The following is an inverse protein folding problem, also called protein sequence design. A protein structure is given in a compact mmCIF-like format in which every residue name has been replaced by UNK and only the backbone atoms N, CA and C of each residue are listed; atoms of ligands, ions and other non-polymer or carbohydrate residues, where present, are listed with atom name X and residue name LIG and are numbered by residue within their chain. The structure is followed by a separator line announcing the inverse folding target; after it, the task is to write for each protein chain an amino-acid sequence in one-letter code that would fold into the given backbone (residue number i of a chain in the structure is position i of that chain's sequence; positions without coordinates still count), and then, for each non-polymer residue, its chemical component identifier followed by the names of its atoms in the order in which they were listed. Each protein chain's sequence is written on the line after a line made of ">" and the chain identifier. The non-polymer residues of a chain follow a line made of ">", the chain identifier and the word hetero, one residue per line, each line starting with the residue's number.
data_IF_934687125576
#
_entry.id   IF_934687125576
#
_cell.length_a   1.000
_cell.length_b   1.000
_cell.length_c   1.000
_cell.angle_alpha   90.00
_cell.angle_beta   90.00
_cell.angle_gamma   90.00
#
_symmetry.space_group_name_H-M   'P 1'
#
loop_
_entity.id
_entity.type
_entity.pdbx_description
1 polymer ?
#
# COMPACT_ATOMS: atom_id res chain seq x y z
N UNK A 1 1.16 -25.05 62.42
CA UNK A 1 1.47 -24.15 63.55
C UNK A 1 1.11 -22.84 62.26
N UNK A 2 0.40 -22.00 61.67
CA UNK A 2 0.59 -20.04 62.54
C UNK A 2 1.61 -19.84 61.75
N UNK A 3 2.25 -18.27 60.92
CA UNK A 3 0.97 -17.71 60.81
C UNK A 3 1.45 -17.25 59.59
N UNK A 4 0.74 -16.71 58.09
CA UNK A 4 0.28 -15.57 58.21
C UNK A 4 0.72 -14.20 58.55
N UNK A 5 0.66 -13.66 57.05
CA UNK A 5 1.27 -12.28 56.60
C UNK A 5 0.08 -12.31 55.19
N UNK A 6 -0.85 -12.51 54.85
CA UNK A 6 -2.02 -11.14 54.65
C UNK A 6 -1.27 -9.52 54.17
N UNK A 7 -1.99 -9.50 53.04
CA UNK A 7 -2.44 -8.29 52.44
C UNK A 7 -1.50 -7.40 52.19
N UNK A 8 -1.38 -6.30 50.73
CA UNK A 8 -2.52 -5.94 50.27
C UNK A 8 -2.09 -4.83 48.84
N UNK A 9 -3.32 -4.62 47.90
CA UNK A 9 -3.17 -4.76 46.50
C UNK A 9 -3.22 -4.07 45.74
N UNK A 10 -3.44 -4.47 44.16
CA UNK A 10 -3.83 -2.92 43.36
C UNK A 10 -3.35 -2.63 42.11
N UNK A 11 -3.44 -2.47 41.25
CA UNK A 11 -3.70 -1.34 39.96
C UNK A 11 -2.24 -1.07 39.29
N UNK A 12 -2.60 -2.46 37.88
CA UNK A 12 -2.36 -2.27 36.79
C UNK A 12 -3.03 -3.32 35.91
N UNK A 13 -4.71 -2.74 35.73
CA UNK A 13 -5.42 -3.31 34.69
C UNK A 13 -6.44 -1.66 34.23
N UNK A 14 -5.97 -1.45 33.18
CA UNK A 14 -6.91 0.03 32.28
C UNK A 14 -5.54 0.88 32.47
N UNK A 15 -5.00 0.80 31.07
CA UNK A 15 -4.78 2.09 30.05
C UNK A 15 -4.36 1.46 28.48
N UNK A 16 -4.42 0.61 28.10
CA UNK A 16 -4.21 0.63 26.58
C UNK A 16 -5.26 0.23 25.59
N UNK A 17 -6.26 1.41 25.42
CA UNK A 17 -7.31 1.23 24.21
C UNK A 17 -7.79 2.33 23.98
N UNK A 18 -7.38 3.76 23.72
CA UNK A 18 -8.23 4.62 23.17
C UNK A 18 -7.41 5.51 22.54
N UNK A 19 -7.19 5.83 21.29
CA UNK A 19 -6.76 6.85 20.20
C UNK A 19 -7.19 6.60 18.60
N UNK A 20 -8.43 6.33 18.70
CA UNK A 20 -9.17 6.24 17.30
C UNK A 20 -10.45 6.89 17.18
N UNK A 21 -11.05 7.54 17.81
CA UNK A 21 -12.75 8.08 18.52
C UNK A 21 -12.47 9.52 18.26
N UNK A 22 -11.11 10.30 18.59
CA UNK A 22 -11.37 11.95 19.40
C UNK A 22 -11.47 12.27 18.20
N UNK A 23 -11.53 12.07 16.70
CA UNK A 23 -11.30 13.35 15.60
C UNK A 23 -13.16 13.54 15.59
N UNK A 24 -13.95 12.88 16.11
CA UNK A 24 -15.75 13.26 15.42
C UNK A 24 -15.96 13.98 16.67
N UNK A 25 -15.70 14.28 18.00
CA UNK A 25 -16.32 15.13 19.26
C UNK A 25 -15.78 16.51 18.52
N UNK A 26 -15.29 17.13 17.69
CA UNK A 26 -14.89 18.75 17.30
C UNK A 26 -15.88 18.75 16.26
N UNK A 27 -17.00 17.76 15.54
CA UNK A 27 -17.41 18.05 14.33
C UNK A 27 -19.20 18.46 15.06
N UNK A 28 -19.29 17.98 15.90
CA UNK A 28 -20.89 18.22 16.95
C UNK A 28 -20.95 19.71 17.80
N UNK A 29 -19.80 20.70 17.90
CA UNK A 29 -19.34 21.74 18.48
C UNK A 29 -20.08 22.96 17.62
N UNK A 30 -20.32 22.77 16.63
CA UNK A 30 -20.47 23.91 15.41
C UNK A 30 -22.28 23.96 14.64
N UNK A 31 -22.82 22.88 15.55
CA UNK A 31 -24.61 22.88 15.19
C UNK A 31 -25.47 23.35 16.22
N UNK A 32 -25.03 23.75 17.42
CA UNK A 32 -25.69 23.85 18.70
C UNK A 32 -25.77 25.58 18.82
N UNK A 33 -25.79 26.85 18.23
CA UNK A 33 -26.64 27.72 18.80
C UNK A 33 -28.05 28.01 18.03
N UNK A 34 -28.79 27.81 18.51
CA UNK A 34 -30.13 27.89 18.46
C UNK A 34 -30.54 29.67 18.18
N UNK A 35 -31.46 29.87 17.20
CA UNK A 35 -31.85 30.83 17.01
C UNK A 35 -32.89 31.40 18.33
N UNK A 36 -32.81 32.76 18.96
CA UNK A 36 -33.36 33.40 19.68
C UNK A 36 -34.81 33.72 19.05
N UNK A 37 -36.02 33.56 19.66
CA UNK A 37 -37.47 33.69 19.76
C UNK A 37 -38.25 35.57 19.48
N UNK A 38 -38.70 35.75 18.12
CA UNK A 38 -39.34 36.89 18.41
C UNK A 38 -39.84 37.42 19.79
N UNK A 39 -39.89 38.66 20.35
CA UNK A 39 -40.93 39.07 21.26
C UNK A 39 -41.15 40.71 20.35
N UNK A 40 -42.52 40.97 20.49
CA UNK A 40 -43.01 41.78 20.06
C UNK A 40 -42.78 43.16 20.49
N UNK A 41 -43.54 44.37 19.22
CA UNK A 41 -43.70 45.52 19.53
C UNK A 41 -42.48 46.48 19.74
N UNK A 42 -42.41 47.31 18.17
CA UNK A 42 -42.37 49.06 18.16
C UNK A 42 -42.06 49.04 16.71
N UNK A 43 -43.03 49.65 15.64
CA UNK A 43 -42.35 50.43 14.89
C UNK A 43 -41.27 51.57 15.43
N UNK A 44 -40.34 50.74 14.65
CA UNK A 44 -38.73 52.00 14.39
C UNK A 44 -38.17 51.72 13.31
N UNK A 45 -38.37 52.76 12.59
CA UNK A 45 -37.48 51.78 11.04
C UNK A 45 -36.17 52.02 11.62
N UNK A 46 -35.44 50.99 11.25
CA UNK A 46 -34.14 50.72 11.26
C UNK A 46 -33.18 51.44 10.02
N UNK A 47 -32.12 52.68 10.44
CA UNK A 47 -31.47 53.17 9.99
C UNK A 47 -30.84 51.86 8.96
N UNK A 48 -30.64 51.99 7.53
CA UNK A 48 -29.52 51.00 6.65
C UNK A 48 -28.46 51.10 7.14
N UNK A 49 -27.81 50.07 7.26
CA UNK A 49 -26.72 49.46 8.36
C UNK A 49 -25.31 49.92 7.11
N UNK A 50 -24.91 50.94 7.63
CA UNK A 50 -23.91 52.09 7.23
C UNK A 50 -22.86 50.86 6.39
N UNK A 51 -22.59 51.07 4.85
CA UNK A 51 -21.88 49.82 4.16
C UNK A 51 -20.62 49.95 4.80
N UNK A 52 -20.61 48.47 4.88
CA UNK A 52 -18.61 48.31 5.43
C UNK A 52 -17.86 48.89 5.22
N UNK A 53 -17.31 49.61 5.57
CA UNK A 53 -16.21 50.29 5.25
C UNK A 53 -14.91 49.32 4.95
N UNK A 54 -14.13 49.07 4.48
CA UNK A 54 -13.32 47.88 3.95
C UNK A 54 -12.47 48.20 4.31
N UNK A 55 -11.87 47.04 4.91
CA UNK A 55 -11.00 46.15 6.42
C UNK A 55 -11.32 46.25 7.86
N UNK A 56 -12.89 46.11 7.91
CA UNK A 56 -13.46 45.82 9.00
C UNK A 56 -14.65 44.47 9.04
N UNK A 57 -14.64 44.01 9.56
CA UNK A 57 -15.78 42.69 9.87
C UNK A 57 -17.00 43.68 10.14
N UNK A 58 -17.69 42.79 9.99
CA UNK A 58 -19.30 43.01 10.23
C UNK A 58 -19.48 43.08 11.69
N UNK A 59 -18.87 42.15 12.35
CA UNK A 59 -18.94 42.11 13.75
C UNK A 59 -18.32 42.99 14.36
N UNK A 60 -17.50 44.26 13.61
CA UNK A 60 -16.97 45.08 14.61
C UNK A 60 -14.79 45.14 14.57
N UNK A 61 -14.55 43.95 14.18
CA UNK A 61 -13.05 43.61 14.41
C UNK A 61 -12.39 44.35 12.99
N UNK A 62 -11.21 44.45 13.41
CA UNK A 62 -10.13 44.57 12.39
C UNK A 62 -9.26 43.81 11.52
N UNK A 63 -8.91 43.32 9.97
CA UNK A 63 -8.59 42.39 9.74
C UNK A 63 -7.07 42.72 10.43
N UNK A 64 -6.74 41.67 10.98
CA UNK A 64 -5.43 41.53 10.65
C UNK A 64 -4.46 41.95 9.57
N UNK A 65 -3.65 43.12 10.00
CA UNK A 65 -2.82 43.71 8.75
C UNK A 65 -1.63 43.23 9.13
N UNK A 66 -0.80 42.98 7.88
CA UNK A 66 0.76 42.92 8.11
C UNK A 66 1.48 43.69 9.46
N UNK A 67 0.91 44.75 9.81
CA UNK A 67 1.34 45.95 10.84
C UNK A 67 0.74 44.93 12.47
N UNK A 68 0.36 44.25 12.51
CA UNK A 68 -0.44 43.50 13.67
C UNK A 68 0.64 41.97 13.94
N UNK A 69 1.33 41.60 12.77
CA UNK A 69 1.84 40.66 13.08
C UNK A 69 3.57 40.94 13.94
N UNK A 70 3.98 40.01 15.13
CA UNK A 70 5.05 40.03 15.37
C UNK A 70 6.55 40.49 14.49
N UNK A 71 7.22 41.30 14.28
CA UNK A 71 8.22 41.88 13.60
C UNK A 71 9.28 40.76 13.66
N UNK A 72 9.93 39.97 13.11
CA UNK A 72 10.40 39.08 13.05
C UNK A 72 11.76 39.73 13.39
N UNK A 73 12.74 39.97 15.02
CA UNK A 73 13.69 40.07 15.07
C UNK A 73 15.05 39.35 14.97
N UNK A 74 16.10 39.98 13.90
CA UNK A 74 17.41 39.06 13.40
C UNK A 74 17.03 38.44 11.80
N UNK A 75 17.75 37.80 11.85
CA UNK A 75 18.21 36.91 10.40
C UNK A 75 17.91 35.69 10.23
N UNK A 76 16.42 35.55 9.77
CA UNK A 76 15.42 34.13 10.03
C UNK A 76 16.39 33.11 9.37
N UNK A 77 17.26 33.34 8.31
CA UNK A 77 18.09 32.23 7.44
C UNK A 77 19.06 31.98 8.63
N UNK A 78 19.59 32.76 9.56
CA UNK A 78 20.85 32.38 10.54
C UNK A 78 20.34 31.64 11.79
N UNK A 79 18.95 31.79 11.94
CA UNK A 79 18.38 30.81 13.03
C UNK A 79 18.20 29.71 12.41
N UNK A 80 17.41 29.48 11.03
CA UNK A 80 17.05 28.19 10.61
C UNK A 80 17.91 27.56 10.38
N UNK A 81 19.30 28.20 9.91
CA UNK A 81 20.70 27.51 10.10
C UNK A 81 20.98 26.62 10.50
N UNK A 82 20.86 27.42 11.80
CA UNK A 82 21.38 26.76 13.53
C UNK A 82 20.80 26.23 14.37
N UNK A 83 18.87 26.53 13.69
CA UNK A 83 18.75 24.92 14.39
C UNK A 83 18.31 23.92 13.09
N UNK A 84 19.13 24.00 11.96
CA UNK A 84 19.09 22.58 11.31
C UNK A 84 20.29 22.10 11.70
N UNK A 85 21.51 22.59 11.66
CA UNK A 85 22.83 22.42 12.32
C UNK A 85 22.54 21.17 13.34
N UNK A 86 21.74 21.71 14.68
CA UNK A 86 21.59 21.05 15.84
C UNK A 86 20.60 19.53 15.58
N UNK A 87 20.14 19.39 14.20
CA UNK A 87 19.09 18.69 14.37
C UNK A 87 19.95 17.41 13.26
N UNK A 88 20.81 18.36 12.47
CA UNK A 88 21.99 17.10 11.94
C UNK A 88 22.87 16.31 12.54
N UNK A 89 23.28 17.24 14.11
CA UNK A 89 24.10 16.64 14.71
C UNK A 89 23.49 15.81 15.70
N UNK A 90 22.36 15.46 15.89
CA UNK A 90 21.41 14.52 16.80
C UNK A 90 21.28 13.63 15.58
N UNK A 91 20.77 13.67 14.45
CA UNK A 91 21.14 12.66 13.54
C UNK A 91 22.25 11.84 13.23
N UNK A 92 23.31 12.41 12.99
CA UNK A 92 24.28 12.00 12.86
C UNK A 92 24.60 10.73 13.74
N UNK A 93 24.60 11.81 15.38
CA UNK A 93 24.81 10.89 16.63
C UNK A 93 24.03 9.45 16.77
N UNK A 94 23.18 9.69 16.07
CA UNK A 94 21.85 8.66 15.93
C UNK A 94 22.38 8.01 14.73
N UNK A 95 22.39 8.02 13.76
CA UNK A 95 23.20 7.25 12.94
C UNK A 95 24.64 5.96 13.95
N UNK A 96 25.28 6.75 14.24
CA UNK A 96 26.68 6.00 14.72
C UNK A 96 26.17 5.68 15.83
N UNK A 97 25.52 5.89 16.73
CA UNK A 97 24.75 4.70 17.90
C UNK A 97 24.48 3.70 17.25
N UNK A 98 23.50 3.66 16.22
CA UNK A 98 22.85 2.36 15.78
C UNK A 98 24.02 1.38 15.23
N UNK A 99 24.77 1.95 14.47
CA UNK A 99 26.17 1.03 13.42
C UNK A 99 27.06 0.56 14.66
N UNK A 100 27.20 1.69 15.62
CA UNK A 100 28.20 0.74 16.81
C UNK A 100 27.03 0.09 17.91
N UNK A 101 25.90 -0.03 18.07
CA UNK A 101 25.22 -0.86 19.01
C UNK A 101 25.05 -2.59 17.77
N UNK A 102 25.10 -2.69 16.63
CA UNK A 102 25.15 -2.97 15.64
C UNK A 102 26.57 -4.22 15.67
N UNK A 103 27.03 -2.96 15.61
CA UNK A 103 29.14 -3.70 15.50
C UNK A 103 28.89 -4.56 16.78
N UNK A 104 28.84 -3.35 17.76
CA UNK A 104 28.84 -4.97 19.04
C UNK A 104 28.42 -5.60 19.78
N UNK A 105 26.90 -5.82 18.96
CA UNK A 105 25.53 -7.38 19.07
C UNK A 105 26.83 -7.87 18.16
N UNK A 106 27.20 -8.07 16.88
CA UNK A 106 27.99 -8.87 16.01
C UNK A 106 28.85 -9.40 17.03
N UNK A 107 29.93 -8.01 17.07
CA UNK A 107 31.27 -9.00 17.77
C UNK A 107 31.19 -9.32 19.42
N UNK A 108 29.94 -9.44 20.14
CA UNK A 108 29.91 -9.46 21.92
C UNK A 108 29.16 -11.36 21.10
N UNK A 109 28.65 -11.93 19.92
CA UNK A 109 28.56 -13.00 19.89
C UNK A 109 27.31 -13.20 20.38
N UNK A 110 26.06 -12.41 20.32
CA UNK A 110 24.97 -12.90 21.17
C UNK A 110 24.10 -12.99 19.75
N UNK A 111 24.18 -12.22 18.88
CA UNK A 111 23.70 -12.68 17.44
C UNK A 111 23.54 -14.51 16.98
N UNK A 112 24.34 -14.96 17.00
CA UNK A 112 25.03 -16.14 16.44
C UNK A 112 23.95 -16.99 17.57
N UNK A 113 23.77 -16.64 18.69
CA UNK A 113 22.84 -17.30 20.17
C UNK A 113 21.62 -17.78 19.41
N UNK A 114 20.82 -16.82 19.00
CA UNK A 114 19.78 -16.79 18.45
C UNK A 114 19.40 -17.27 16.92
N UNK A 115 20.23 -17.15 16.10
CA UNK A 115 20.06 -17.76 14.77
C UNK A 115 20.21 -18.96 14.52
N UNK A 116 21.25 -19.96 15.30
CA UNK A 116 21.68 -21.36 14.54
C UNK A 116 19.95 -21.93 15.94
N UNK A 117 19.35 -22.56 14.90
CA UNK A 117 18.41 -23.65 15.56
C UNK A 117 19.58 -25.20 16.01
N UNK A 118 19.67 -25.62 17.45
CA UNK A 118 20.09 -26.97 17.56
C UNK A 118 19.97 -27.95 16.65
N UNK A 119 21.24 -28.15 16.42
CA UNK A 119 20.53 -29.94 15.35
C UNK A 119 20.03 -30.94 16.35
N UNK A 120 18.63 -31.16 16.03
CA UNK A 120 18.18 -32.32 16.80
C UNK A 120 18.43 -33.89 15.73
N UNK A 121 18.89 -34.99 16.33
CA UNK A 121 18.78 -36.12 16.04
C UNK A 121 17.40 -36.39 15.71
N UNK A 122 16.65 -36.11 14.30
CA UNK A 122 15.51 -36.35 13.60
C UNK A 122 15.81 -37.98 13.24
N UNK A 123 14.58 -38.79 14.02
CA UNK A 123 14.59 -40.45 13.24
C UNK A 123 14.18 -39.81 11.60
N UNK A 124 14.73 -41.23 11.12
CA UNK A 124 14.69 -41.05 9.24
C UNK A 124 12.86 -40.97 9.25
N UNK A 125 11.90 -41.06 9.59
CA UNK A 125 10.78 -40.60 9.60
C UNK A 125 10.51 -39.37 9.87
N UNK A 126 10.76 -39.07 10.75
CA UNK A 126 10.88 -37.26 11.18
C UNK A 126 11.38 -36.60 9.78
N UNK A 127 12.72 -37.20 9.22
CA UNK A 127 13.32 -36.53 8.03
C UNK A 127 12.59 -36.50 7.10
N UNK A 128 11.83 -37.63 6.54
CA UNK A 128 10.96 -37.38 5.82
C UNK A 128 9.62 -37.00 5.42
N UNK A 129 8.76 -36.53 6.78
CA UNK A 129 8.18 -35.64 6.94
C UNK A 129 8.74 -33.95 6.64
N UNK A 130 9.55 -33.87 7.28
CA UNK A 130 9.84 -32.39 6.91
C UNK A 130 10.54 -32.23 5.51
N UNK A 131 10.74 -33.60 4.65
CA UNK A 131 11.13 -32.90 3.07
C UNK A 131 10.13 -32.90 2.39
N UNK A 132 8.74 -33.44 2.65
CA UNK A 132 7.31 -33.68 2.60
C UNK A 132 6.47 -32.27 2.53
N UNK A 133 6.98 -31.36 3.87
CA UNK A 133 6.41 -30.22 4.63
C UNK A 133 7.26 -29.05 3.65
N UNK A 134 8.70 -29.27 3.77
CA UNK A 134 9.50 -28.43 3.30
C UNK A 134 9.02 -28.22 1.60
N UNK A 135 8.95 -29.61 0.83
CA UNK A 135 8.35 -29.40 -0.52
C UNK A 135 7.13 -29.23 -0.66
N UNK A 136 6.23 -28.66 0.15
CA UNK A 136 4.93 -28.15 0.49
C UNK A 136 4.99 -26.78 0.33
N UNK A 137 5.73 -26.42 1.18
CA UNK A 137 6.03 -24.82 1.74
C UNK A 137 6.73 -24.26 0.47
N UNK A 138 7.69 -24.87 -0.60
CA UNK A 138 8.14 -24.52 -1.74
C UNK A 138 7.21 -24.33 -2.85
N UNK A 139 6.31 -25.74 -2.72
CA UNK A 139 5.05 -25.53 -4.12
C UNK A 139 4.32 -24.51 -3.24
N UNK A 140 3.72 -24.22 -2.36
CA UNK A 140 2.92 -23.06 -2.02
C UNK A 140 3.88 -21.42 -2.57
N UNK A 141 4.73 -21.71 -2.31
CA UNK A 141 5.94 -19.87 -2.28
C UNK A 141 5.87 -19.94 -4.06
N UNK A 142 5.80 -20.46 -4.61
CA UNK A 142 5.83 -20.90 -5.95
C UNK A 142 4.32 -20.40 -7.03
N UNK A 143 3.56 -21.45 -6.29
CA UNK A 143 2.32 -21.09 -7.23
C UNK A 143 1.39 -19.74 -6.67
N UNK A 144 2.49 -19.22 -5.14
CA UNK A 144 2.22 -17.37 -5.05
C UNK A 144 2.65 -16.39 -5.75
N UNK A 145 3.95 -16.84 -5.88
CA UNK A 145 4.99 -16.12 -6.72
C UNK A 145 4.15 -16.09 -8.20
N UNK A 146 4.10 -17.42 -9.07
CA UNK A 146 3.49 -17.50 -10.42
C UNK A 146 1.76 -17.05 -10.20
N UNK A 147 1.02 -16.88 -9.30
CA UNK A 147 -0.07 -16.26 -9.09
C UNK A 147 -0.11 -14.50 -9.56
N UNK A 148 1.11 -13.79 -9.04
CA UNK A 148 1.46 -12.67 -8.39
C UNK A 148 2.08 -12.11 -9.94
N UNK A 149 2.65 -13.33 -10.70
CA UNK A 149 3.28 -12.96 -12.04
C UNK A 149 2.01 -12.49 -12.52
N UNK A 150 1.09 -13.72 -12.95
CA UNK A 150 0.31 -13.89 -13.95
C UNK A 150 -1.15 -12.73 -13.63
N UNK A 151 -0.75 -12.23 -12.09
CA UNK A 151 -1.52 -11.26 -11.85
C UNK A 151 -1.29 -9.58 -13.11
N UNK A 152 0.31 -9.74 -12.90
CA UNK A 152 0.47 -8.47 -12.86
C UNK A 152 0.94 -8.26 -14.61
N UNK A 153 0.85 -9.62 -15.36
CA UNK A 153 1.08 -9.61 -16.41
C UNK A 153 -0.70 -9.54 -17.32
N UNK A 154 -1.42 -9.74 -16.42
CA UNK A 154 -3.13 -9.67 -16.92
C UNK A 154 -3.44 -8.25 -16.60
N UNK A 155 -2.55 -7.42 -15.57
CA UNK A 155 -3.13 -5.77 -15.83
C UNK A 155 -2.44 -4.70 -16.69
N UNK A 156 -1.03 -5.45 -17.23
CA UNK A 156 -0.43 -4.95 -18.24
C UNK A 156 -0.98 -4.95 -19.67
N UNK A 157 -1.67 -6.20 -20.18
CA UNK A 157 -2.52 -6.16 -20.47
C UNK A 157 -3.57 -5.50 -20.77
N UNK A 158 -4.19 -6.26 -19.76
CA UNK A 158 -5.52 -4.83 -20.03
C UNK A 158 -5.87 -3.32 -19.75
N UNK A 159 -4.26 -3.16 -19.29
CA UNK A 159 -3.72 -2.01 -19.58
C UNK A 159 -3.68 -1.04 -21.05
N UNK A 160 -2.84 -2.00 -21.76
CA UNK A 160 -2.49 -2.01 -23.20
C UNK A 160 -4.08 -1.82 -24.34
N UNK A 161 -4.62 -2.50 -23.80
CA UNK A 161 -5.71 -2.86 -24.58
C UNK A 161 -6.61 -1.90 -24.55
N UNK A 162 -7.09 -1.09 -23.03
CA UNK A 162 -7.54 0.14 -23.06
C UNK A 162 -6.61 1.32 -23.45
N UNK A 163 -5.42 1.19 -23.70
CA UNK A 163 -4.81 2.51 -24.61
C UNK A 163 -5.25 1.91 -26.08
N UNK A 164 -4.96 0.95 -26.20
CA UNK A 164 -5.32 0.72 -27.56
C UNK A 164 -6.69 1.22 -28.03
N UNK A 165 -7.78 1.11 -27.16
CA UNK A 165 -9.32 0.82 -27.43
C UNK A 165 -9.60 2.04 -27.47
N UNK A 166 -8.63 3.25 -26.46
CA UNK A 166 -9.41 4.68 -26.52
C UNK A 166 -8.08 5.50 -27.94
N UNK A 167 -7.13 4.94 -28.46
CA UNK A 167 -6.66 5.31 -29.90
C UNK A 167 -7.41 5.30 -30.72
N UNK A 168 -8.12 3.92 -30.65
CA UNK A 168 -9.29 3.77 -31.89
C UNK A 168 -10.72 4.14 -31.52
N UNK A 169 -10.61 4.75 -30.61
CA UNK A 169 -12.39 5.19 -30.60
C UNK A 169 -11.37 7.41 -30.91
N UNK A 170 -10.49 7.62 -30.78
CA UNK A 170 -10.06 9.03 -31.03
C UNK A 170 -9.57 9.06 -32.64
N UNK A 171 -9.40 7.62 -33.42
CA UNK A 171 -9.09 7.63 -34.55
C UNK A 171 -10.72 7.55 -35.27
N UNK A 172 -11.70 6.84 -34.56
CA UNK A 172 -12.99 6.89 -35.57
C UNK A 172 -13.10 8.20 -35.26
N UNK A 173 -13.27 9.31 -33.97
CA UNK A 173 -13.45 10.41 -33.92
C UNK A 173 -13.30 11.16 -34.66
N UNK A 174 -11.61 11.47 -35.02
CA UNK A 174 -11.14 12.36 -36.24
C UNK A 174 -11.46 11.84 -37.68
N UNK A 175 -11.76 10.39 -37.98
CA UNK A 175 -12.67 9.95 -39.32
C UNK A 175 -13.91 10.72 -39.38
N UNK A 176 -14.58 10.63 -38.25
CA UNK A 176 -16.06 11.40 -38.32
C UNK A 176 -16.08 12.62 -38.64
N UNK A 177 -15.13 13.38 -37.62
CA UNK A 177 -14.51 14.58 -37.83
C UNK A 177 -14.30 15.37 -39.26
N UNK A 178 -13.58 14.35 -40.03
CA UNK A 178 -13.62 14.31 -41.36
C UNK A 178 -14.23 14.39 -42.07
N UNK A 179 -14.90 13.07 -42.04
CA UNK A 179 -16.54 12.84 -42.81
C UNK A 179 -17.43 14.74 -42.69
N UNK A 180 -17.51 14.97 -41.48
CA UNK A 180 -18.35 16.22 -41.52
C UNK A 180 -17.98 17.26 -41.40
N UNK A 181 -16.57 18.00 -41.13
CA UNK A 181 -16.01 19.43 -40.66
C UNK A 181 -15.20 19.46 -41.61
N UNK A 182 -13.82 18.37 -42.21
CA UNK A 182 -12.88 18.38 -43.17
C UNK A 182 -11.97 18.65 -41.59
N UNK A 183 -10.72 17.65 -41.44
CA UNK A 183 -9.55 17.46 -40.80
C UNK A 183 -8.32 18.59 -41.19
N UNK A 184 -7.76 19.16 -40.25
CA UNK A 184 -6.61 20.42 -40.31
C UNK A 184 -5.39 18.79 -40.51
N UNK A 185 -4.31 19.19 -41.43
CA UNK A 185 -2.99 18.61 -41.75
C UNK A 185 -2.41 17.98 -40.34
N UNK A 186 -1.95 18.86 -39.52
CA UNK A 186 -2.09 18.05 -38.16
C UNK A 186 -2.58 17.04 -37.52
N UNK A 187 -4.07 17.32 -37.52
CA UNK A 187 -5.21 16.05 -37.16
C UNK A 187 -5.16 14.83 -38.34
N UNK A 188 -5.21 14.88 -39.55
CA UNK A 188 -4.46 13.83 -40.42
C UNK A 188 -3.60 13.48 -40.66
N UNK A 189 -2.46 13.73 -40.05
CA UNK A 189 -1.16 13.33 -39.38
C UNK A 189 -1.04 12.29 -38.18
N UNK A 190 -1.95 12.74 -37.63
CA UNK A 190 -2.21 11.78 -36.26
C UNK A 190 -3.37 10.81 -36.71
N UNK A 191 -4.21 10.98 -37.56
CA UNK A 191 -5.11 9.47 -38.25
C UNK A 191 -3.96 8.62 -38.33
N UNK A 192 -3.27 9.20 -39.35
CA UNK A 192 -2.07 7.87 -40.24
C UNK A 192 -1.32 7.56 -39.26
N UNK A 193 -0.98 7.69 -38.10
CA UNK A 193 -0.20 7.25 -37.02
C UNK A 193 -1.09 6.26 -36.13
N UNK A 194 -2.43 6.78 -36.09
CA UNK A 194 -3.14 5.88 -35.01
C UNK A 194 -3.75 4.51 -35.97
N UNK A 195 -3.89 4.36 -37.42
CA UNK A 195 -3.96 3.93 -38.32
C UNK A 195 -3.03 2.37 -38.16
N UNK A 196 -1.52 3.04 -38.48
CA UNK A 196 -1.03 2.41 -38.06
C UNK A 196 -0.38 1.88 -36.43
N UNK A 197 -0.63 2.24 -35.81
CA UNK A 197 -0.73 2.57 -34.58
C UNK A 197 -1.69 1.17 -33.53
N UNK A 198 -2.80 1.10 -35.04
CA UNK A 198 -3.98 -0.26 -34.70
C UNK A 198 -3.74 -1.69 -35.51
N UNK A 199 -3.16 -1.45 -37.08
CA UNK A 199 -2.82 -2.55 -37.56
C UNK A 199 -0.91 -3.11 -36.55
N UNK A 200 -0.42 -2.33 -36.19
CA UNK A 200 0.40 -2.68 -35.01
C UNK A 200 0.25 -3.54 -33.32
N UNK A 201 -1.41 -2.61 -32.99
CA UNK A 201 -2.05 -3.49 -32.04
C UNK A 201 -3.15 -4.96 -32.43
N UNK A 202 -2.82 -4.79 -33.56
CA UNK A 202 -3.78 -6.20 -33.90
C UNK A 202 -2.90 -7.40 -34.35
N UNK A 203 -2.00 -6.84 -35.27
CA UNK A 203 -0.83 -7.98 -35.11
C UNK A 203 -0.46 -8.24 -33.79
N UNK A 204 0.12 -7.34 -33.08
CA UNK A 204 0.92 -7.91 -31.62
C UNK A 204 -0.27 -8.43 -30.77
N UNK A 205 -1.78 -8.22 -31.02
CA UNK A 205 -2.60 -9.46 -30.42
C UNK A 205 -2.84 -10.49 -30.82
N UNK A 206 -2.73 -11.15 -32.16
CA UNK A 206 -3.29 -12.12 -33.17
C UNK A 206 -1.78 -13.14 -32.14
N UNK A 207 -0.53 -12.06 -32.30
CA UNK A 207 0.71 -12.98 -32.03
C UNK A 207 0.65 -13.61 -30.11
N UNK A 208 0.39 -12.45 -29.27
CA UNK A 208 -0.22 -12.48 -28.01
C UNK A 208 -1.37 -13.86 -27.75
N UNK A 209 -2.05 -13.91 -28.16
CA UNK A 209 -3.44 -14.25 -28.20
C UNK A 209 -2.52 -16.13 -28.48
N UNK A 210 -1.73 -16.21 -29.57
CA UNK A 210 -0.98 -17.60 -30.37
C UNK A 210 -0.46 -18.10 -28.93
N UNK A 211 0.39 -17.05 -28.00
CA UNK A 211 1.50 -17.28 -27.03
C UNK A 211 0.66 -17.90 -25.82
N UNK A 212 -0.15 -17.00 -25.53
CA UNK A 212 -1.29 -17.81 -24.88
C UNK A 212 -1.99 -18.80 -24.74
N UNK A 213 -2.25 -19.01 -25.74
CA UNK A 213 -2.67 -20.91 -26.52
C UNK A 213 -1.50 -21.77 -26.37
N UNK A 214 0.10 -21.42 -26.70
CA UNK A 214 0.83 -22.23 -26.32
C UNK A 214 1.24 -22.02 -25.13
N UNK A 215 1.11 -21.22 -23.68
CA UNK A 215 1.63 -21.32 -22.78
C UNK A 215 -0.01 -22.51 -21.96
N UNK A 216 -0.61 -22.42 -22.32
CA UNK A 216 -1.57 -23.72 -21.73
C UNK A 216 -1.60 -24.67 -21.91
N UNK A 217 -1.60 -24.88 -23.44
CA UNK A 217 -0.83 -26.12 -23.84
C UNK A 217 0.51 -26.81 -22.87
N UNK A 218 1.63 -26.07 -22.88
CA UNK A 218 2.28 -25.77 -22.06
C UNK A 218 2.36 -26.56 -20.68
N UNK A 219 1.54 -25.60 -20.40
CA UNK A 219 0.96 -25.89 -18.73
C UNK A 219 -0.22 -27.30 -18.44
N UNK A 220 -0.57 -27.92 -19.14
CA UNK A 220 -1.30 -28.62 -19.75
C UNK A 220 -0.73 -30.38 -19.53
N UNK A 221 0.55 -30.05 -20.79
CA UNK A 221 1.27 -31.31 -20.45
C UNK A 221 2.15 -31.75 -19.20
N UNK A 222 2.18 -30.04 -18.24
CA UNK A 222 3.22 -30.22 -17.71
C UNK A 222 2.31 -30.30 -15.80
N UNK A 223 1.23 -29.92 -16.04
CA UNK A 223 -0.16 -30.87 -15.41
C UNK A 223 -0.09 -32.68 -14.85
N UNK A 224 -0.08 -32.90 -16.81
CA UNK A 224 -0.18 -34.19 -17.11
C UNK A 224 0.92 -34.99 -16.53
N UNK A 225 2.03 -34.67 -16.57
CA UNK A 225 3.31 -34.97 -16.40
C UNK A 225 3.55 -34.86 -14.86
N UNK A 226 3.35 -33.80 -13.87
CA UNK A 226 3.02 -33.46 -12.80
C UNK A 226 2.18 -34.74 -12.00
N UNK A 227 1.06 -35.33 -12.61
CA UNK A 227 0.34 -35.81 -12.47
C UNK A 227 0.51 -37.75 -12.05
N UNK A 228 1.04 -37.91 -13.62
CA UNK A 228 2.14 -39.66 -13.53
C UNK A 228 3.16 -39.20 -12.35
N UNK A 229 4.22 -38.36 -12.59
CA UNK A 229 4.95 -38.33 -11.56
C UNK A 229 4.65 -38.67 -10.15
N UNK A 230 3.60 -38.11 -9.40
CA UNK A 230 2.82 -38.37 -8.48
C UNK A 230 2.16 -39.77 -7.91
N UNK A 231 1.53 -40.32 -9.10
CA UNK A 231 0.96 -41.56 -9.22
C UNK A 231 2.31 -42.71 -9.35
N UNK A 232 3.38 -42.87 -9.78
CA UNK A 232 4.30 -42.97 -9.76
C UNK A 232 5.24 -43.10 -8.07
N UNK A 233 5.53 -42.37 -7.47
CA UNK A 233 6.22 -41.53 -6.53
C UNK A 233 4.71 -42.47 -5.50
N UNK A 234 3.59 -42.49 -5.57
CA UNK A 234 2.83 -42.65 -4.76
C UNK A 234 3.10 -44.41 -4.43
N UNK A 235 3.35 -44.98 -5.41
CA UNK A 235 3.10 -46.59 -6.42
C UNK A 235 4.48 -46.78 -5.41
N UNK A 236 5.62 -46.07 -5.57
CA UNK A 236 7.06 -46.22 -4.61
C UNK A 236 6.50 -46.83 -3.09
N UNK A 237 6.23 -45.48 -2.59
CA UNK A 237 5.65 -45.48 -1.28
C UNK A 237 4.80 -46.38 -0.42
N UNK A 238 3.74 -47.25 -1.66
CA UNK A 238 2.88 -47.79 -1.23
C UNK A 238 4.02 -49.52 -1.28
N UNK A 239 4.61 -49.66 -2.42
CA UNK A 239 5.76 -50.56 -2.00
C UNK A 239 6.63 -50.73 -0.56
N UNK A 240 7.28 -49.46 -0.77
CA UNK A 240 8.61 -49.60 0.77
C UNK A 240 7.48 -49.76 1.57
N UNK A 241 6.09 -48.80 1.89
CA UNK A 241 5.53 -49.49 3.41
C UNK A 241 5.05 -50.57 3.00
N UNK A 242 4.98 -51.29 1.99
CA UNK A 242 4.41 -52.91 2.19
C UNK A 242 5.85 -53.91 2.58
N UNK A 243 7.33 -53.74 2.24
CA UNK A 243 8.12 -54.04 2.30
C UNK A 243 8.44 -53.65 3.52
N UNK A 244 8.44 -52.61 4.39
CA UNK A 244 8.72 -52.48 5.57
C UNK A 244 7.79 -53.14 7.36
N UNK A 245 6.44 -53.49 6.49
CA UNK A 245 5.39 -54.10 7.09
C UNK A 245 5.99 -55.80 6.84
N UNK A 246 6.81 -56.21 6.38
CA UNK A 246 6.77 -57.53 5.77
C UNK A 246 8.41 -58.11 6.44
N UNK A 247 8.80 -57.39 6.82
CA UNK A 247 10.25 -57.18 7.03
C UNK A 247 10.34 -57.47 9.05
N UNK A 248 9.22 -56.99 9.21
CA UNK A 248 8.88 -56.48 10.78
C UNK A 248 7.77 -57.96 11.16
#
# INVERSE_FOLDING_TARGET
>A
MSRLLMAAPSRLSREMRTNRLNSLVNITRQMATKTPTKSSTAKCAAPEPPKPKPGYFPSGGTHAVFSDMPKPEGDFMKAWHAKNSKYNMVLLSGFLAVIGSIVLSVTSGKMPLFADVPDYPYTEDEMEEFAVEEQRRQEEKEAREQLHQDLVEAKELKMRRRKAKDAMAREVELMQKDLDEGVSENEMAELVKLTQEREEFESWEKEEMKRLEEKEKERDKIKKEKEKARQEQLKQIEKERKERQKAN
#
